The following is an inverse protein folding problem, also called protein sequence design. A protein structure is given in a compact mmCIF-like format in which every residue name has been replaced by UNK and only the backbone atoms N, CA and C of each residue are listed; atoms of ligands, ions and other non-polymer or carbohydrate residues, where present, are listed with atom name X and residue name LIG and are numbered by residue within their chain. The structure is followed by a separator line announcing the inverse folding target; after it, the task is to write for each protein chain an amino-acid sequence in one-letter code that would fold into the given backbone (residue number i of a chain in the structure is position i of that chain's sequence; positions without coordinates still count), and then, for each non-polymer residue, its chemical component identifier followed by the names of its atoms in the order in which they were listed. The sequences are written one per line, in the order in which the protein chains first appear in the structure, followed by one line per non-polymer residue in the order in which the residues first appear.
data_IF_246288437121
#
_entry.id   IF_246288437121
#
_cell.length_a   1.000
_cell.length_b   1.000
_cell.length_c   1.000
_cell.angle_alpha   90.00
_cell.angle_beta   90.00
_cell.angle_gamma   90.00
#
_symmetry.space_group_name_H-M   'P 1'
#
loop_
_entity.id
_entity.type
_entity.pdbx_description
1 polymer ?
#
# COMPACT_ATOMS: atom_id res chain seq x y z
N UNK A 1 55.13 3.56 3.08
CA UNK A 1 54.09 4.58 2.91
C UNK A 1 52.31 3.89 3.64
N UNK A 2 51.80 4.01 4.62
CA UNK A 2 50.81 3.18 5.81
C UNK A 2 50.01 3.73 5.22
N UNK A 3 49.09 2.87 4.88
CA UNK A 3 47.76 3.08 4.50
C UNK A 3 46.64 3.74 5.86
N UNK A 4 45.95 4.61 5.94
CA UNK A 4 45.06 5.52 7.12
C UNK A 4 44.08 4.14 7.54
N UNK A 5 44.34 4.36 9.23
CA UNK A 5 43.83 3.66 10.22
C UNK A 5 42.72 3.65 9.86
N UNK A 6 42.11 2.51 9.50
CA UNK A 6 40.23 2.33 9.76
C UNK A 6 39.96 2.98 11.21
N UNK A 7 38.66 4.38 11.32
CA UNK A 7 38.10 4.60 11.98
C UNK A 7 37.01 3.72 12.91
N UNK A 8 37.30 3.21 14.43
CA UNK A 8 36.36 1.94 14.97
C UNK A 8 35.18 2.81 15.10
N UNK A 9 34.90 3.32 14.34
CA UNK A 9 33.40 4.55 14.98
C UNK A 9 32.29 4.70 14.18
N UNK A 10 31.97 4.46 12.51
CA UNK A 10 31.09 4.28 11.91
C UNK A 10 29.52 3.52 12.39
N UNK A 11 28.59 4.03 12.96
CA UNK A 11 27.47 3.79 12.88
C UNK A 11 27.11 3.16 12.12
N UNK A 12 27.52 1.82 11.90
CA UNK A 12 26.60 0.79 10.35
C UNK A 12 25.02 1.60 10.44
N UNK A 13 25.03 2.41 9.05
CA UNK A 13 23.48 2.89 9.13
C UNK A 13 22.95 1.98 8.55
N UNK A 14 22.35 1.09 9.41
CA UNK A 14 21.26 -0.01 10.08
C UNK A 14 20.14 0.73 9.27
N UNK A 15 19.88 0.48 7.95
CA UNK A 15 18.38 0.78 7.45
C UNK A 15 17.47 0.37 8.33
N UNK A 16 16.45 1.30 8.63
CA UNK A 16 15.57 0.85 10.01
C UNK A 16 14.99 -0.38 9.62
N UNK A 17 14.94 -1.34 10.67
CA UNK A 17 14.68 -2.70 10.16
C UNK A 17 12.96 -2.89 10.13
N UNK A 18 12.20 -1.91 10.32
CA UNK A 18 10.83 -1.25 10.13
C UNK A 18 10.73 -1.59 8.20
N UNK A 19 11.75 -1.37 7.28
CA UNK A 19 11.72 -1.15 5.94
C UNK A 19 11.57 -2.45 5.30
N UNK A 20 11.58 -3.35 5.69
CA UNK A 20 11.82 -5.17 5.57
C UNK A 20 10.09 -5.57 5.40
N UNK A 21 9.61 -5.26 4.16
CA UNK A 21 8.69 -5.29 3.80
C UNK A 21 8.56 -7.15 3.88
N UNK A 22 9.47 -7.97 3.18
CA UNK A 22 9.35 -9.47 3.67
C UNK A 22 9.30 -9.78 4.90
N UNK A 23 9.37 -9.55 5.76
CA UNK A 23 9.12 -9.77 6.97
C UNK A 23 7.83 -9.17 8.00
N UNK A 24 7.18 -8.37 7.36
CA UNK A 24 5.67 -7.87 7.69
C UNK A 24 4.70 -8.61 7.18
N UNK A 25 5.35 -9.23 5.89
CA UNK A 25 3.69 -10.25 5.16
C UNK A 25 3.99 -11.59 6.55
N UNK A 26 5.08 -12.29 6.29
CA UNK A 26 5.00 -13.56 7.14
C UNK A 26 4.32 -13.16 8.91
N UNK A 27 5.27 -11.93 8.98
CA UNK A 27 3.76 -11.32 10.61
C UNK A 27 2.62 -11.33 10.79
N UNK A 28 1.93 -10.35 9.93
CA UNK A 28 0.58 -10.41 8.89
C UNK A 28 0.26 -12.06 9.21
N UNK A 29 0.97 -12.64 8.39
CA UNK A 29 0.41 -14.46 8.39
C UNK A 29 -0.18 -14.68 9.53
N UNK A 30 1.04 -14.72 10.09
CA UNK A 30 1.65 -15.39 11.48
C UNK A 30 0.30 -14.74 12.75
N UNK A 31 -0.15 -13.36 12.71
CA UNK A 31 -1.05 -12.87 13.60
C UNK A 31 -2.40 -13.47 12.79
N UNK A 32 -2.74 -13.94 11.42
CA UNK A 32 -4.03 -14.31 11.13
C UNK A 32 -3.88 -15.62 11.09
N UNK A 33 -3.04 -16.31 11.18
CA UNK A 33 -3.06 -17.72 11.98
C UNK A 33 -3.08 -17.80 13.44
N UNK A 34 -2.69 -17.31 13.64
CA UNK A 34 -2.97 -17.33 15.91
C UNK A 34 -4.60 -16.96 15.86
N UNK A 35 -4.53 -16.11 15.02
CA UNK A 35 -6.33 -15.60 15.21
C UNK A 35 -7.15 -16.94 14.76
N UNK A 36 -6.86 -17.35 13.57
CA UNK A 36 -8.01 -18.79 13.31
C UNK A 36 -7.39 -19.50 13.64
N UNK A 37 -6.48 -20.20 14.81
CA UNK A 37 -5.95 -21.09 15.55
C UNK A 37 -6.95 -20.92 17.32
N UNK A 38 -7.23 -19.51 17.15
CA UNK A 38 -7.92 -19.36 18.42
C UNK A 38 -9.55 -19.49 18.23
N UNK A 39 -9.96 -19.19 17.06
CA UNK A 39 -10.89 -19.52 16.67
C UNK A 39 -11.54 -21.06 16.50
N UNK A 40 -10.59 -21.87 15.75
CA UNK A 40 -10.46 -23.33 15.68
C UNK A 40 -10.98 -23.60 17.44
N UNK A 41 -9.98 -23.75 18.36
CA UNK A 41 -10.09 -23.76 19.88
C UNK A 41 -11.31 -23.08 20.05
N UNK A 42 -12.05 -22.64 19.83
CA UNK A 42 -13.51 -22.26 20.23
C UNK A 42 -12.86 -21.15 21.43
N UNK A 43 -11.25 -20.75 21.57
CA UNK A 43 -10.89 -19.67 22.08
C UNK A 43 -12.16 -18.36 22.81
N UNK A 44 -12.38 -18.20 24.02
CA UNK A 44 -12.93 -16.83 24.11
C UNK A 44 -12.71 -15.37 23.67
N UNK A 45 -13.96 -15.07 22.59
CA UNK A 45 -13.34 -13.73 22.19
C UNK A 45 -12.73 -12.43 22.95
N UNK A 46 -12.57 -12.50 24.02
CA UNK A 46 -11.99 -11.66 24.90
C UNK A 46 -10.34 -11.93 24.93
N UNK A 47 -10.32 -12.96 24.79
CA UNK A 47 -8.64 -13.62 25.49
C UNK A 47 -8.15 -13.43 23.77
N UNK A 48 -8.90 -13.79 22.43
CA UNK A 48 -8.65 -13.76 21.21
C UNK A 48 -7.81 -12.37 21.00
N UNK A 49 -8.90 -11.09 21.27
CA UNK A 49 -8.61 -9.87 21.05
C UNK A 49 -7.20 -9.29 22.04
N UNK A 50 -7.66 -9.83 23.13
CA UNK A 50 -6.70 -9.66 24.31
C UNK A 50 -4.75 -9.75 24.04
N UNK A 51 -5.03 -11.29 23.20
CA UNK A 51 -3.74 -11.80 22.57
C UNK A 51 -2.80 -10.73 21.08
N UNK A 52 -4.44 -10.62 20.11
CA UNK A 52 -3.83 -10.10 19.12
C UNK A 52 -3.84 -8.63 19.41
N UNK A 53 -4.26 -8.02 20.65
CA UNK A 53 -3.47 -6.50 20.76
C UNK A 53 -2.91 -6.22 21.25
N UNK A 54 -2.08 -7.36 22.12
CA UNK A 54 -0.42 -7.31 22.49
C UNK A 54 0.21 -7.21 22.28
N UNK A 55 0.35 -8.62 21.05
CA UNK A 55 1.22 -9.13 19.73
C UNK A 55 1.57 -7.80 19.41
N UNK A 56 0.59 -7.27 18.58
CA UNK A 56 -0.06 -6.10 17.79
C UNK A 56 0.85 -4.67 18.32
N UNK A 57 1.20 -4.48 19.44
CA UNK A 57 1.52 -3.69 20.35
C UNK A 57 3.08 -3.43 20.34
N UNK A 58 3.64 -4.93 20.74
CA UNK A 58 4.77 -5.32 20.70
C UNK A 58 5.56 -5.54 19.28
N UNK A 59 4.95 -5.71 18.47
CA UNK A 59 5.43 -6.26 17.02
C UNK A 59 5.39 -5.19 16.08
N UNK A 60 4.94 -3.72 16.56
CA UNK A 60 5.03 -2.63 15.87
C UNK A 60 4.08 -2.76 14.37
N UNK A 61 3.20 -4.11 14.37
CA UNK A 61 2.26 -3.82 13.01
C UNK A 61 0.93 -2.95 13.40
N UNK A 62 0.63 -2.24 14.12
CA UNK A 62 -0.11 -0.99 13.89
C UNK A 62 0.42 0.12 13.33
N UNK A 63 1.95 0.55 13.74
CA UNK A 63 2.37 1.32 12.91
C UNK A 63 2.41 1.19 11.36
N UNK A 64 2.65 0.14 11.06
CA UNK A 64 2.70 -0.61 9.87
C UNK A 64 1.33 -0.47 9.27
N UNK A 65 -0.17 -0.91 9.93
CA UNK A 65 -1.52 -0.23 9.62
C UNK A 65 -1.56 1.10 9.44
N UNK A 66 -1.18 1.96 10.49
CA UNK A 66 -0.85 3.63 10.68
C UNK A 66 -0.39 3.87 8.87
N UNK A 67 0.88 3.21 8.93
CA UNK A 67 2.19 3.59 7.97
C UNK A 67 0.83 3.21 5.87
N UNK A 68 0.37 2.17 6.34
CA UNK A 68 -0.55 2.00 5.13
C UNK A 68 -1.92 3.27 4.91
N UNK A 69 -2.39 3.54 5.85
CA UNK A 69 -3.36 4.25 5.71
C UNK A 69 -3.04 5.82 5.28
N UNK A 70 -2.12 5.74 6.03
CA UNK A 70 -0.89 7.16 5.44
C UNK A 70 -0.19 7.13 3.90
N UNK A 71 -0.87 6.04 3.68
CA UNK A 71 0.15 6.08 2.44
C UNK A 71 -1.62 6.17 0.99
N UNK A 72 -2.75 6.04 1.86
CA UNK A 72 -3.74 6.66 0.80
C UNK A 72 -3.51 7.63 -0.07
N UNK A 73 -3.52 8.87 0.80
CA UNK A 73 -3.45 10.06 0.16
C UNK A 73 -2.52 10.48 -0.30
N UNK A 74 -1.00 9.69 -0.62
CA UNK A 74 0.01 9.86 -0.87
C UNK A 74 -0.21 9.13 -2.79
N UNK A 75 -0.55 7.78 -2.72
CA UNK A 75 -1.40 7.00 -4.14
C UNK A 75 -2.13 7.87 -5.13
N UNK A 76 -2.57 8.60 -4.33
CA UNK A 76 -3.36 9.50 -5.52
C UNK A 76 -2.73 10.53 -6.10
N UNK A 77 -1.59 11.32 -6.15
CA UNK A 77 -0.86 12.03 -6.76
C UNK A 77 0.26 11.14 -7.51
N UNK A 78 0.43 10.26 -7.30
CA UNK A 78 1.25 9.27 -7.52
C UNK A 78 0.68 8.60 -9.01
N UNK A 79 -0.71 8.29 -8.82
CA UNK A 79 -1.27 7.50 -10.06
C UNK A 79 -1.44 8.69 -10.81
N UNK A 80 -1.85 9.75 -10.57
CA UNK A 80 -1.80 11.13 -11.28
C UNK A 80 -0.45 11.20 -12.11
N UNK A 81 0.45 11.54 -11.66
CA UNK A 81 1.60 11.70 -12.19
C UNK A 81 2.05 10.21 -13.47
N UNK A 82 2.18 9.19 -12.92
CA UNK A 82 2.17 8.29 -13.78
C UNK A 82 1.11 8.07 -15.42
N UNK A 83 0.05 8.20 -14.84
CA UNK A 83 -0.91 8.57 -16.08
C UNK A 83 -0.51 9.52 -16.76
N UNK A 84 -0.16 10.92 -16.60
CA UNK A 84 0.15 11.97 -16.74
C UNK A 84 1.75 11.82 -17.80
N UNK A 85 2.32 11.12 -17.24
CA UNK A 85 3.82 11.19 -18.52
C UNK A 85 3.16 9.46 -19.25
N UNK A 86 2.29 8.37 -18.84
CA UNK A 86 2.22 7.71 -19.42
C UNK A 86 1.27 8.50 -21.19
N UNK A 87 0.59 9.18 -20.72
CA UNK A 87 -0.58 10.14 -21.83
C UNK A 87 0.53 11.17 -22.65
N UNK A 88 1.51 11.48 -22.11
CA UNK A 88 2.40 12.48 -22.50
C UNK A 88 3.04 11.86 -23.57
N UNK A 89 3.36 10.54 -23.27
CA UNK A 89 4.15 9.99 -23.84
C UNK A 89 3.40 9.71 -25.29
N UNK A 90 2.27 8.72 -24.71
CA UNK A 90 1.19 8.05 -25.46
C UNK A 90 0.80 9.48 -27.11
N UNK A 91 0.45 10.52 -26.38
CA UNK A 91 0.25 11.80 -27.43
C UNK A 91 1.79 11.93 -28.49
N UNK A 92 2.44 12.28 -27.81
CA UNK A 92 3.81 12.46 -28.42
C UNK A 92 4.28 11.36 -29.61
N UNK A 93 3.88 9.64 -28.95
CA UNK A 93 4.19 9.22 -30.14
C UNK A 93 2.95 9.11 -31.08
N UNK A 94 1.80 9.48 -31.03
CA UNK A 94 0.86 9.49 -32.23
C UNK A 94 0.07 10.69 -32.09
N UNK A 95 0.96 11.15 -32.93
CA UNK A 95 0.95 13.17 -33.81
C UNK A 95 -0.88 12.79 -34.61
N UNK A 96 -1.55 13.80 -33.61
CA UNK A 96 -2.29 14.36 -34.56
C UNK A 96 -3.82 13.92 -34.95
N UNK A 97 -3.97 12.50 -34.56
CA UNK A 97 -5.40 12.06 -34.69
C UNK A 97 -6.10 11.75 -33.60
N UNK A 98 -5.84 12.26 -32.05
CA UNK A 98 -6.29 11.61 -31.28
C UNK A 98 -7.54 12.47 -30.45
N UNK A 99 -7.48 14.14 -30.88
CA UNK A 99 -8.74 15.03 -29.75
C UNK A 99 -9.85 14.06 -30.08
N UNK A 100 -10.32 13.33 -31.15
CA UNK A 100 -11.97 12.56 -30.62
C UNK A 100 -11.84 11.27 -29.66
N UNK A 101 -10.72 10.69 -29.59
CA UNK A 101 -10.60 9.75 -28.76
C UNK A 101 -10.16 9.99 -27.08
N UNK A 102 -9.45 11.05 -26.93
CA UNK A 102 -8.94 12.02 -25.65
C UNK A 102 -10.21 12.97 -24.76
N UNK A 103 -11.00 13.27 -26.04
CA UNK A 103 -11.96 13.77 -25.34
C UNK A 103 -13.58 13.08 -25.40
N UNK A 104 -13.61 12.44 -26.36
CA UNK A 104 -14.67 11.98 -26.73
C UNK A 104 -14.80 10.48 -25.62
N UNK A 105 -13.71 9.71 -25.97
CA UNK A 105 -12.95 8.65 -25.13
C UNK A 105 -13.68 8.94 -23.42
N UNK A 106 -13.37 9.51 -22.87
CA UNK A 106 -13.05 10.36 -21.54
C UNK A 106 -14.67 10.48 -21.14
N UNK A 107 -15.25 11.69 -21.85
CA UNK A 107 -16.28 11.61 -21.39
C UNK A 107 -17.38 10.49 -21.51
N UNK A 108 -17.26 9.92 -22.42
CA UNK A 108 -18.05 8.15 -23.00
C UNK A 108 -17.57 7.27 -21.40
N UNK A 109 -16.61 7.46 -20.79
CA UNK A 109 -15.85 6.50 -19.55
C UNK A 109 -16.31 6.97 -18.37
N UNK A 110 -16.13 8.63 -18.18
CA UNK A 110 -16.67 9.42 -17.20
C UNK A 110 -18.54 8.85 -16.85
N UNK A 111 -18.85 9.41 -18.15
CA UNK A 111 -20.38 8.68 -17.97
C UNK A 111 -20.76 7.60 -17.69
N UNK A 112 -19.94 6.33 -18.04
CA UNK A 112 -20.04 5.40 -17.62
C UNK A 112 -19.96 5.07 -16.62
N UNK A 113 -18.51 5.42 -15.58
CA UNK A 113 -18.06 5.23 -14.58
C UNK A 113 -19.09 5.69 -13.48
N UNK A 114 -19.87 6.95 -13.51
CA UNK A 114 -20.54 7.76 -12.81
C UNK A 114 -22.11 6.58 -12.45
N UNK A 115 -22.24 6.45 -14.27
CA UNK A 115 -23.68 5.53 -14.24
C UNK A 115 -23.71 4.06 -13.45
N UNK A 116 -22.69 3.14 -13.51
CA UNK A 116 -22.08 2.11 -12.63
C UNK A 116 -22.12 2.65 -11.06
N UNK A 117 -21.37 3.82 -11.18
CA UNK A 117 -21.21 3.92 -9.62
C UNK A 117 -22.85 3.74 -8.81
N UNK A 118 -23.57 4.77 -9.71
CA UNK A 118 -24.98 5.15 -8.95
C UNK A 118 -25.57 3.92 -8.97
N UNK A 119 -25.73 3.05 -9.79
CA UNK A 119 -26.55 1.86 -10.16
C UNK A 119 -26.22 0.64 -8.55
N UNK A 120 -24.88 1.07 -8.72
CA UNK A 120 -23.99 0.06 -7.15
C UNK A 120 -24.45 0.62 -6.25
N UNK A 121 -24.23 2.33 -5.96
CA UNK A 121 -24.38 2.58 -4.53
C UNK A 121 -26.17 2.50 -4.78
N UNK A 122 -27.44 2.44 -5.65
CA UNK A 122 -28.50 2.29 -5.39
C UNK A 122 -29.01 1.05 -5.07
N UNK A 123 -28.27 -0.51 -4.88
CA UNK A 123 -28.11 -1.40 -5.01
C UNK A 123 -27.87 -1.98 -3.54
N UNK A 124 -27.00 -1.06 -3.08
CA UNK A 124 -26.39 -1.37 -1.87
C UNK A 124 -26.96 -0.69 -0.54
#
# INVERSE_FOLDING_TARGET
MAGPPGDPGEPSARLPWWRNWKVMLPLWCAIGGLVWLGLYFNVDRGVIAASVVAVGLISNAFVWLLGVIALVPVIGPVIVKILSIGFIWLLNRRGYSKDVLTYRGLTIAVIIGIVIGFVLGKLL
#
